data_IF_197278773783
#
_entry.id   IF_197278773783
#
_cell.length_a   1.000
_cell.length_b   1.000
_cell.length_c   1.000
_cell.angle_alpha   90.00
_cell.angle_beta   90.00
_cell.angle_gamma   90.00
#
_symmetry.space_group_name_H-M   'P 1'
#
loop_
_entity.id
_entity.type
_entity.pdbx_description
1 polymer ?
#
# COMPACT_ATOMS: atom_id res chain seq x y z
N UNK A 1 32.40 35.01 26.86
CA UNK A 1 31.32 34.17 27.17
C UNK A 1 30.69 33.31 26.41
N UNK A 2 30.85 32.25 25.81
CA UNK A 2 30.39 31.29 25.46
C UNK A 2 29.16 30.67 25.89
N UNK A 3 28.39 30.72 25.62
CA UNK A 3 26.80 30.03 26.18
C UNK A 3 27.11 28.48 25.14
N UNK A 4 27.79 27.84 25.41
CA UNK A 4 27.32 26.27 25.17
C UNK A 4 26.05 25.60 25.35
N UNK A 5 25.31 25.54 24.54
CA UNK A 5 24.11 24.80 24.54
C UNK A 5 24.26 23.28 24.70
N UNK A 6 23.93 22.93 25.95
CA UNK A 6 23.62 21.92 26.29
C UNK A 6 22.50 21.16 25.78
N UNK A 7 22.74 21.15 24.27
CA UNK A 7 21.66 19.87 23.95
C UNK A 7 21.61 18.28 23.92
N UNK A 8 20.86 18.16 25.56
CA UNK A 8 20.94 16.88 26.26
C UNK A 8 20.62 15.68 25.07
N UNK A 9 21.62 14.65 24.49
CA UNK A 9 22.30 14.06 23.92
C UNK A 9 20.27 12.68 24.58
N UNK A 10 19.55 12.85 23.77
CA UNK A 10 18.19 12.33 23.76
C UNK A 10 18.83 10.64 23.28
N UNK A 11 18.61 9.68 24.15
CA UNK A 11 18.94 8.38 24.12
C UNK A 11 18.19 7.76 22.80
N UNK A 12 18.44 7.13 21.61
CA UNK A 12 17.95 6.33 20.38
C UNK A 12 16.91 5.28 21.00
N UNK A 13 16.03 4.70 20.74
CA UNK A 13 15.27 3.69 21.12
C UNK A 13 16.36 2.88 19.62
N UNK A 14 16.29 1.57 20.34
CA UNK A 14 17.10 0.57 19.47
C UNK A 14 16.36 -0.10 18.66
N UNK A 15 16.76 -0.37 17.35
CA UNK A 15 15.49 -1.06 16.14
C UNK A 15 14.85 -1.90 16.84
N UNK A 16 15.32 -2.68 17.58
CA UNK A 16 14.08 -4.03 18.30
C UNK A 16 13.49 -3.15 18.93
N UNK A 17 13.38 -2.17 19.76
CA UNK A 17 12.57 -1.79 20.44
C UNK A 17 11.31 -1.09 19.41
N UNK A 18 11.81 -0.10 18.34
CA UNK A 18 10.81 0.11 17.26
C UNK A 18 9.67 -0.93 17.24
N UNK A 19 10.12 -1.74 16.07
CA UNK A 19 10.03 -3.26 16.23
C UNK A 19 8.88 -4.01 16.95
N UNK A 20 9.40 -3.90 18.13
CA UNK A 20 8.59 -4.61 19.17
C UNK A 20 7.33 -4.01 19.51
N UNK A 21 7.51 -2.41 19.54
CA UNK A 21 6.29 -1.35 19.81
C UNK A 21 4.88 -1.40 18.80
N UNK A 22 5.39 -1.62 17.30
CA UNK A 22 4.69 -1.62 16.31
C UNK A 22 4.25 -3.28 16.52
N UNK A 23 5.10 -4.38 16.80
CA UNK A 23 3.98 -5.71 16.91
C UNK A 23 3.14 -5.56 18.47
N UNK A 24 3.37 -4.39 19.21
CA UNK A 24 2.73 -4.59 20.42
C UNK A 24 1.07 -3.74 20.30
N UNK A 25 1.44 -2.59 19.26
CA UNK A 25 0.29 -1.91 18.70
C UNK A 25 -0.64 -2.81 17.88
N UNK A 26 -0.11 -3.49 16.97
CA UNK A 26 -0.89 -4.49 16.02
C UNK A 26 -1.59 -5.19 17.17
N UNK A 27 -0.76 -5.95 17.62
CA UNK A 27 -1.44 -7.20 18.92
C UNK A 27 -2.42 -6.73 19.80
N UNK A 28 -2.51 -5.41 20.26
CA UNK A 28 -3.71 -4.72 21.12
C UNK A 28 -4.54 -4.94 20.12
N UNK A 29 -4.67 -3.74 18.84
CA UNK A 29 -5.44 -3.84 17.53
C UNK A 29 -6.51 -4.98 17.47
N UNK A 30 -5.77 -5.79 17.31
CA UNK A 30 -5.81 -7.26 16.94
C UNK A 30 -6.92 -8.20 17.78
N UNK A 31 -6.75 -8.05 19.53
CA UNK A 31 -7.41 -8.26 20.30
C UNK A 31 -8.35 -7.75 20.63
N UNK A 32 -8.05 -5.90 20.48
CA UNK A 32 -9.79 -5.42 20.79
C UNK A 32 -10.32 -5.45 19.37
N UNK A 33 -10.21 -5.46 18.61
CA UNK A 33 -11.14 -5.55 17.42
C UNK A 33 -11.74 -7.36 16.98
N UNK A 34 -10.54 -7.75 17.37
CA UNK A 34 -11.66 -9.27 17.23
C UNK A 34 -12.47 -9.57 18.53
N UNK A 35 -12.70 -9.26 19.06
CA UNK A 35 -13.53 -9.47 20.51
C UNK A 35 -14.82 -8.31 21.07
N UNK A 36 -14.80 -7.35 19.52
CA UNK A 36 -15.72 -6.40 19.50
C UNK A 36 -16.94 -7.40 19.46
N UNK A 37 -18.24 -7.20 20.43
CA UNK A 37 -19.59 -7.72 20.04
C UNK A 37 -20.00 -7.61 18.76
N UNK A 38 -20.76 -8.87 18.09
CA UNK A 38 -21.59 -8.64 17.02
C UNK A 38 -21.27 -9.61 15.73
N UNK A 39 -21.48 -10.15 14.63
CA UNK A 39 -20.91 -11.26 13.92
C UNK A 39 -20.68 -10.70 12.25
N UNK A 40 -21.43 -9.65 12.22
CA UNK A 40 -21.09 -8.58 11.04
C UNK A 40 -19.39 -8.03 10.86
N UNK A 41 -18.55 -8.42 9.78
CA UNK A 41 -17.30 -7.83 9.75
C UNK A 41 -16.90 -6.86 9.07
N UNK A 42 -18.21 -6.13 8.24
CA UNK A 42 -17.87 -4.68 7.57
C UNK A 42 -18.56 -3.62 8.81
N UNK A 43 -19.25 -4.09 10.07
CA UNK A 43 -19.12 -3.31 10.97
C UNK A 43 -18.03 -3.37 12.35
N UNK A 44 -17.48 -4.33 12.26
CA UNK A 44 -16.16 -4.84 13.53
C UNK A 44 -14.89 -3.83 12.83
N UNK A 45 -14.60 -4.46 11.43
CA UNK A 45 -13.47 -3.73 10.69
C UNK A 45 -13.89 -2.52 10.03
N UNK A 46 -14.39 -1.60 10.63
CA UNK A 46 -14.47 0.25 10.35
C UNK A 46 -13.39 0.62 9.77
N UNK A 47 -13.10 1.17 8.38
CA UNK A 47 -11.65 2.71 8.77
C UNK A 47 -10.97 2.56 9.57
N UNK A 48 -12.06 3.77 10.60
CA UNK A 48 -12.18 4.68 11.81
C UNK A 48 -11.26 3.66 12.58
N UNK A 49 -11.84 2.82 12.92
CA UNK A 49 -11.38 1.57 14.19
C UNK A 49 -9.95 1.36 13.68
N UNK A 50 -9.77 1.10 12.46
CA UNK A 50 -8.10 0.24 12.14
C UNK A 50 -7.19 1.98 11.95
N UNK A 51 -7.69 2.81 11.74
CA UNK A 51 -6.76 4.09 11.84
C UNK A 51 -6.30 4.33 13.46
N UNK A 52 -7.10 4.20 13.91
CA UNK A 52 -7.08 4.79 15.84
C UNK A 52 -6.61 3.84 16.18
N UNK A 53 -6.71 2.91 16.32
CA UNK A 53 -5.86 1.76 16.91
C UNK A 53 -4.42 1.10 16.57
N UNK A 54 -4.49 1.68 15.15
CA UNK A 54 -3.42 1.25 14.45
C UNK A 54 -2.33 2.54 13.93
N UNK A 55 -2.79 3.07 12.94
CA UNK A 55 -1.87 4.03 11.94
C UNK A 55 -2.04 5.39 12.56
N UNK A 56 -2.61 5.73 13.61
CA UNK A 56 -2.69 6.90 15.02
C UNK A 56 -1.45 6.39 15.28
N UNK A 57 -1.55 5.42 16.20
CA UNK A 57 -0.02 4.85 17.42
C UNK A 57 1.19 4.82 16.87
N UNK A 58 0.68 4.17 15.25
CA UNK A 58 2.05 4.31 14.41
C UNK A 58 2.75 5.75 14.19
N UNK A 59 2.05 6.55 13.56
CA UNK A 59 1.80 7.85 13.14
C UNK A 59 2.94 8.75 14.85
N UNK A 60 2.29 8.51 15.84
CA UNK A 60 3.00 9.12 17.00
C UNK A 60 4.61 8.33 17.20
N UNK A 61 4.66 7.10 17.29
CA UNK A 61 6.25 6.38 16.79
C UNK A 61 6.79 6.72 15.89
N UNK A 62 6.21 6.98 14.89
CA UNK A 62 7.49 7.65 13.88
C UNK A 62 7.35 9.65 14.69
N UNK A 63 6.81 10.06 15.08
CA UNK A 63 7.19 11.29 15.56
C UNK A 63 7.48 11.67 16.90
N UNK A 64 7.60 10.63 17.53
CA UNK A 64 7.75 10.86 19.06
C UNK A 64 9.05 11.28 19.89
N UNK A 65 8.35 12.73 20.67
CA UNK A 65 9.60 13.15 21.37
C UNK A 65 10.14 13.97 20.20
N UNK A 66 10.04 14.48 19.33
CA UNK A 66 10.36 15.35 18.76
C UNK A 66 10.24 16.39 18.63
N UNK A 67 11.14 17.89 18.50
CA UNK A 67 10.72 19.31 19.26
C UNK A 67 10.02 20.06 17.88
N UNK A 68 9.31 20.99 18.19
CA UNK A 68 8.28 21.65 17.41
C UNK A 68 9.35 22.05 15.77
N UNK A 69 10.40 22.79 16.12
CA UNK A 69 11.15 22.88 14.89
C UNK A 69 10.92 21.62 14.04
N UNK A 70 11.82 20.58 14.19
CA UNK A 70 12.05 19.50 13.57
C UNK A 70 10.65 18.80 12.87
N UNK A 71 9.37 18.82 13.46
CA UNK A 71 8.20 18.97 13.07
C UNK A 71 7.88 19.71 12.17
N UNK A 72 7.52 20.51 12.20
CA UNK A 72 7.29 22.25 11.62
C UNK A 72 7.98 21.72 10.07
N UNK A 73 9.44 21.39 10.26
CA UNK A 73 10.14 21.10 8.92
C UNK A 73 10.10 19.69 8.50
N UNK A 74 9.33 18.62 8.67
CA UNK A 74 8.91 17.54 8.86
C UNK A 74 7.19 17.62 7.70
N UNK A 75 6.19 19.46 8.20
CA UNK A 75 4.97 19.15 7.28
C UNK A 75 5.31 20.73 6.85
N UNK A 76 6.70 20.79 6.21
CA UNK A 76 6.91 21.85 5.25
C UNK A 76 7.17 21.50 3.77
N UNK A 77 7.15 22.49 2.83
CA UNK A 77 7.89 21.72 1.82
C UNK A 77 9.58 21.53 1.47
N UNK A 78 9.88 21.78 2.56
CA UNK A 78 11.80 21.55 2.53
C UNK A 78 11.97 19.78 2.06
N UNK A 79 13.08 19.49 1.55
CA UNK A 79 13.29 18.62 1.01
C UNK A 79 11.68 17.48 0.66
N UNK A 80 10.82 18.55 0.07
CA UNK A 80 9.32 17.95 -0.63
C UNK A 80 10.25 17.22 -1.93
N UNK A 81 8.93 16.47 -2.80
CA UNK A 81 9.36 15.53 -4.20
C UNK A 81 9.54 16.63 -5.02
N UNK A 82 9.02 18.30 -5.24
CA UNK A 82 9.01 19.20 -5.84
C UNK A 82 8.50 18.81 -7.57
N UNK A 83 7.35 17.90 -7.26
CA UNK A 83 6.73 17.55 -8.45
C UNK A 83 4.86 16.92 -8.13
N UNK A 84 4.42 17.10 -8.77
CA UNK A 84 3.15 16.51 -8.61
C UNK A 84 3.30 14.71 -8.46
N UNK A 85 2.37 14.33 -7.46
CA UNK A 85 2.03 13.12 -7.20
C UNK A 85 1.08 12.41 -7.23
N UNK A 86 -0.10 12.83 -7.92
CA UNK A 86 -1.24 12.77 -8.01
C UNK A 86 -1.17 11.87 -9.30
N UNK A 87 -2.22 10.79 -9.00
CA UNK A 87 -2.29 9.63 -9.62
C UNK A 87 -3.59 10.33 -10.69
N UNK A 88 -3.81 10.36 -11.95
CA UNK A 88 -4.99 11.30 -12.56
C UNK A 88 -5.89 9.84 -12.51
N UNK A 89 -7.37 10.00 -12.53
CA UNK A 89 -8.20 8.63 -12.87
C UNK A 89 -8.65 8.86 -13.36
N UNK A 90 -9.27 7.79 -14.60
CA UNK A 90 -9.47 7.53 -15.68
C UNK A 90 -10.78 8.17 -16.37
N UNK A 91 -10.76 8.91 -17.33
CA UNK A 91 -11.15 10.57 -17.82
C UNK A 91 -11.00 11.48 -16.95
N UNK A 92 -10.15 11.71 -15.92
CA UNK A 92 -9.76 13.17 -15.69
C UNK A 92 -9.44 14.21 -16.80
N UNK A 93 -9.56 15.27 -16.49
CA UNK A 93 -9.28 16.17 -17.33
C UNK A 93 -7.84 16.83 -17.18
N UNK A 94 -7.37 16.50 -18.29
CA UNK A 94 -5.54 16.87 -18.28
C UNK A 94 -5.33 17.94 -19.34
N UNK A 95 -4.07 18.37 -19.01
CA UNK A 95 -3.83 19.68 -19.86
C UNK A 95 -2.45 19.52 -20.65
N UNK A 96 -2.30 19.75 -22.06
CA UNK A 96 -0.90 19.51 -22.72
C UNK A 96 -0.50 21.14 -23.01
N UNK A 97 0.57 21.58 -22.77
CA UNK A 97 0.94 22.63 -23.28
C UNK A 97 1.70 22.58 -24.20
N UNK A 98 1.41 22.90 -25.21
CA UNK A 98 2.02 22.71 -26.93
C UNK A 98 3.71 23.68 -26.93
N UNK A 99 3.52 24.25 -26.05
CA UNK A 99 4.57 25.41 -26.16
C UNK A 99 5.85 24.85 -25.23
N UNK A 100 5.88 23.94 -24.03
CA UNK A 100 6.48 23.64 -22.96
C UNK A 100 6.54 21.88 -23.32
N UNK A 101 5.93 21.07 -23.48
CA UNK A 101 5.92 20.04 -23.67
C UNK A 101 6.82 19.49 -24.59
N UNK A 102 7.44 18.78 -24.06
CA UNK A 102 8.56 17.73 -25.23
C UNK A 102 7.82 16.99 -25.76
N UNK A 103 6.74 16.15 -25.74
CA UNK A 103 5.74 15.68 -26.51
C UNK A 103 4.33 15.52 -26.23
N UNK A 104 3.37 14.63 -27.00
CA UNK A 104 2.43 15.20 -26.69
C UNK A 104 1.47 13.86 -25.03
N UNK A 105 2.05 13.48 -25.52
CA UNK A 105 2.20 12.21 -23.83
C UNK A 105 2.04 13.57 -22.39
N UNK A 106 3.16 14.43 -22.59
CA UNK A 106 3.56 14.99 -21.36
C UNK A 106 2.18 15.90 -21.35
N UNK A 107 1.17 15.27 -20.00
CA UNK A 107 0.08 16.00 -19.62
C UNK A 107 0.29 16.88 -18.21
N UNK A 108 -0.22 17.68 -17.57
CA UNK A 108 -0.17 17.48 -16.67
C UNK A 108 -1.61 17.72 -15.54
N UNK A 109 -1.98 17.84 -14.74
CA UNK A 109 -3.20 17.65 -14.38
C UNK A 109 -4.22 19.20 -13.79
N UNK A 110 -5.45 19.10 -13.99
CA UNK A 110 -6.30 20.48 -14.12
C UNK A 110 -5.70 21.22 -12.70
N UNK A 111 -5.67 21.10 -11.89
CA UNK A 111 -4.92 21.31 -10.40
C UNK A 111 -3.21 22.37 -10.29
N UNK A 112 -2.59 21.40 -11.24
CA UNK A 112 -0.96 21.73 -11.56
C UNK A 112 -1.03 22.75 -12.64
N UNK A 113 -2.53 22.32 -13.66
CA UNK A 113 -2.18 23.22 -15.18
C UNK A 113 -2.42 24.76 -14.09
N UNK A 114 -3.81 25.09 -13.57
CA UNK A 114 -4.34 26.51 -13.05
C UNK A 114 -3.52 26.74 -11.99
N UNK A 115 -2.57 26.75 -11.46
CA UNK A 115 -1.38 27.16 -10.70
C UNK A 115 -0.02 27.54 -11.34
N UNK A 116 0.24 27.22 -12.28
CA UNK A 116 1.26 27.19 -13.26
C UNK A 116 1.13 28.00 -14.20
N UNK A 117 2.59 28.56 -15.39
CA UNK A 117 2.83 29.97 -15.99
C UNK A 117 1.80 28.77 -17.36
N UNK A 118 1.36 27.43 -17.58
CA UNK A 118 1.52 26.92 -18.42
C UNK A 118 -0.38 27.74 -18.88
N UNK A 119 -1.03 28.17 -18.12
CA UNK A 119 -2.58 29.08 -18.20
C UNK A 119 -2.00 30.27 -19.25
N UNK A 120 -1.29 30.96 -19.46
CA UNK A 120 -0.80 31.75 -20.31
C UNK A 120 -0.26 31.32 -21.68
N UNK A 121 -0.16 30.24 -22.02
CA UNK A 121 0.55 29.46 -22.98
C UNK A 121 -0.52 28.62 -23.89
N UNK A 122 -0.38 28.03 -25.01
CA UNK A 122 -0.79 27.41 -26.11
C UNK A 122 -0.92 26.02 -25.12
N UNK A 123 -2.50 25.46 -25.25
CA UNK A 123 -2.42 24.36 -24.27
C UNK A 123 -3.93 23.78 -25.00
N UNK A 124 -3.71 22.19 -25.17
CA UNK A 124 -4.82 21.74 -25.24
C UNK A 124 -5.59 20.51 -24.46
N UNK A 125 -7.29 20.79 -24.17
CA UNK A 125 -7.25 20.15 -23.17
C UNK A 125 -7.05 18.38 -23.59
N UNK A 126 -7.16 17.27 -22.51
CA UNK A 126 -7.41 16.28 -23.17
C UNK A 126 -7.81 15.09 -22.07
N UNK A 127 -8.52 14.19 -22.78
CA UNK A 127 -9.49 13.25 -21.56
C UNK A 127 -8.61 11.73 -21.66
N UNK A 128 -7.83 11.86 -20.88
CA UNK A 128 -7.31 10.31 -20.98
C UNK A 128 -8.30 8.98 -20.46
N UNK A 129 -7.90 8.43 -21.19
CA UNK A 129 -8.74 6.94 -20.91
C UNK A 129 -7.99 6.00 -19.74
N UNK A 130 -6.89 6.18 -19.70
CA UNK A 130 -5.97 5.80 -18.54
C UNK A 130 -5.66 6.32 -17.61
N UNK A 131 -5.11 5.83 -16.29
CA UNK A 131 -4.96 5.92 -15.27
C UNK A 131 -3.37 7.35 -15.19
N UNK A 132 -3.11 8.09 -15.06
CA UNK A 132 -1.80 9.05 -15.71
C UNK A 132 -0.75 9.46 -15.04
N UNK A 133 0.14 9.89 -14.72
CA UNK A 133 1.01 10.40 -13.15
C UNK A 133 1.14 11.86 -14.25
N UNK A 134 0.58 12.92 -13.18
CA UNK A 134 1.06 14.67 -13.34
C UNK A 134 2.23 14.57 -13.63
N UNK A 135 2.78 15.56 -14.90
CA UNK A 135 3.88 16.11 -15.98
C UNK A 135 4.60 16.91 -14.62
N UNK A 136 3.82 17.50 -13.70
CA UNK A 136 4.22 18.90 -12.98
C UNK A 136 5.40 18.41 -12.70
N UNK A 137 6.43 19.39 -12.58
CA UNK A 137 7.48 19.11 -12.13
C UNK A 137 8.77 17.94 -12.51
N UNK A 138 8.51 17.44 -13.87
CA UNK A 138 8.63 16.24 -14.04
C UNK A 138 9.82 16.86 -15.57
N UNK A 139 11.08 17.43 -14.63
CA UNK A 139 12.25 17.79 -16.05
C UNK A 139 12.19 17.57 -17.24
N UNK A 140 12.19 16.03 -17.86
CA UNK A 140 12.17 15.09 -18.95
C UNK A 140 11.21 15.90 -19.97
N UNK A 141 9.92 16.25 -19.18
CA UNK A 141 8.71 16.38 -20.02
C UNK A 141 8.28 17.53 -20.18
N UNK A 142 9.09 18.44 -19.82
CA UNK A 142 8.56 19.84 -19.78
C UNK A 142 10.35 20.62 -18.91
N UNK A 143 10.94 20.53 -20.33
CA UNK A 143 12.35 20.77 -20.37
C UNK A 143 12.09 22.61 -20.21
N UNK A 144 13.21 23.09 -18.73
CA UNK A 144 13.26 24.50 -18.20
C UNK A 144 12.16 25.01 -18.01
N UNK A 145 10.90 24.35 -17.88
CA UNK A 145 9.44 24.72 -16.83
C UNK A 145 10.04 24.56 -15.34
N UNK A 146 9.40 25.86 -14.82
CA UNK A 146 9.31 25.43 -13.46
C UNK A 146 7.98 24.40 -12.64
N UNK A 147 8.21 23.97 -11.35
CA UNK A 147 7.00 23.62 -10.96
C UNK A 147 5.60 24.19 -10.93
N UNK A 148 4.55 23.64 -10.79
CA UNK A 148 3.74 24.52 -10.13
C UNK A 148 4.26 25.44 -9.32
N UNK A 149 2.99 26.79 -8.09
CA UNK A 149 3.71 27.27 -7.18
C UNK A 149 2.96 26.73 -6.27
N UNK A 150 2.40 25.74 -5.71
CA UNK A 150 2.28 24.07 -5.15
C UNK A 150 3.01 23.18 -5.13
N UNK A 151 3.95 22.90 -6.28
CA UNK A 151 4.80 21.84 -6.21
C UNK A 151 6.62 22.90 -6.27
N UNK A 152 6.66 23.87 -5.71
CA UNK A 152 7.89 24.83 -5.51
C UNK A 152 8.52 24.67 -4.43
N UNK A 153 9.96 23.84 -4.33
CA UNK A 153 10.41 23.57 -3.19
C UNK A 153 11.09 25.18 -3.19
N UNK A 154 11.51 25.65 -1.85
CA UNK A 154 12.25 26.48 -1.39
C UNK A 154 13.84 25.92 -1.16
N UNK A 155 14.27 27.04 -2.24
CA UNK A 155 15.78 26.86 -1.86
C UNK A 155 16.78 26.98 -0.45
N UNK A 156 16.29 25.49 0.18
CA UNK A 156 17.28 25.82 1.79
C UNK A 156 17.40 24.43 1.66
N UNK A 157 18.70 24.54 2.59
CA UNK A 157 19.76 23.16 2.71
C UNK A 157 19.47 22.71 3.79
N UNK A 158 17.99 23.00 4.84
CA UNK A 158 18.07 22.15 6.12
C UNK A 158 17.21 20.70 5.88
N UNK A 159 17.80 19.47 5.48
CA UNK A 159 17.53 18.48 5.71
C UNK A 159 16.73 18.13 6.81
N UNK A 160 16.20 17.34 7.16
CA UNK A 160 15.45 16.40 8.33
C UNK A 160 16.56 15.46 9.33
N UNK A 161 16.67 15.80 10.15
CA UNK A 161 17.46 15.08 11.39
C UNK A 161 17.92 14.05 11.08
N UNK A 162 19.02 12.84 10.96
CA UNK A 162 19.27 11.97 10.14
C UNK A 162 18.77 10.69 11.50
N UNK A 163 18.22 11.18 12.52
CA UNK A 163 17.66 9.98 14.04
C UNK A 163 16.03 9.78 13.41
N UNK A 164 15.24 10.84 13.11
CA UNK A 164 14.26 11.10 12.74
C UNK A 164 13.94 10.11 10.93
N UNK A 165 15.31 10.42 10.09
CA UNK A 165 15.34 9.21 8.87
C UNK A 165 14.93 8.20 9.43
N UNK A 166 16.38 7.75 10.21
CA UNK A 166 16.71 6.21 10.93
C UNK A 166 15.58 5.85 11.14
N UNK A 167 14.43 6.48 12.08
CA UNK A 167 13.36 5.79 12.62
C UNK A 167 11.97 5.89 11.88
N UNK A 168 11.85 6.66 10.95
CA UNK A 168 11.08 6.76 9.99
C UNK A 168 11.54 5.37 9.20
N UNK A 169 12.75 5.51 8.96
CA UNK A 169 13.32 3.88 8.10
C UNK A 169 12.95 2.51 8.90
N UNK A 170 13.19 2.76 10.18
CA UNK A 170 12.70 1.41 10.54
C UNK A 170 11.53 0.65 10.97
N UNK A 171 10.17 2.33 10.99
CA UNK A 171 8.81 2.08 11.00
C UNK A 171 8.31 1.38 9.82
N UNK A 172 9.00 2.07 8.60
CA UNK A 172 8.54 1.43 7.09
C UNK A 172 9.08 0.55 6.72
N UNK A 173 10.42 0.07 7.15
CA UNK A 173 10.76 -1.13 7.05
C UNK A 173 10.03 -2.61 7.67
N UNK A 174 9.46 -2.12 8.83
CA UNK A 174 8.61 -3.46 9.69
C UNK A 174 7.64 -3.60 9.08
N UNK A 175 6.59 -2.30 8.57
CA UNK A 175 4.98 -2.41 8.06
C UNK A 175 5.02 -2.68 6.73
N UNK A 176 6.61 -2.89 6.02
CA UNK A 176 6.76 -3.85 4.87
C UNK A 176 6.94 -5.21 4.97
N UNK A 177 7.61 -5.29 6.46
CA UNK A 177 7.58 -7.00 6.94
C UNK A 177 5.96 -7.63 6.98
N UNK A 178 5.10 -6.68 6.94
CA UNK A 178 3.80 -7.35 7.82
C UNK A 178 3.40 -7.27 5.96
N UNK A 179 3.58 -6.48 5.58
CA UNK A 179 2.96 -6.65 3.80
C UNK A 179 3.48 -7.87 3.05
N UNK A 180 4.71 -8.35 3.04
CA UNK A 180 5.71 -9.35 2.86
C UNK A 180 4.76 -10.78 3.15
N UNK A 181 4.80 -10.96 4.28
CA UNK A 181 4.21 -11.84 5.07
C UNK A 181 2.20 -11.87 4.69
N UNK A 182 1.60 -10.95 4.38
CA UNK A 182 0.54 -11.33 3.64
C UNK A 182 0.61 -12.01 2.51
N UNK A 183 1.44 -11.01 1.88
CA UNK A 183 1.54 -11.19 0.31
C UNK A 183 1.89 -12.41 0.34
N UNK A 184 2.55 -13.31 0.84
CA UNK A 184 3.70 -14.30 0.88
C UNK A 184 2.26 -15.73 1.26
N UNK A 185 3.46 -17.07 1.79
CA UNK A 185 2.56 -18.19 2.26
C UNK A 185 1.86 -17.52 3.43
N UNK A 186 0.65 -18.34 3.43
CA UNK A 186 -0.30 -18.26 4.04
C UNK A 186 0.22 -18.66 6.09
N UNK A 187 1.09 -19.37 5.93
CA UNK A 187 1.32 -19.90 6.87
C UNK A 187 2.77 -18.93 7.81
N UNK A 188 3.16 -18.09 6.61
CA UNK A 188 4.22 -16.95 7.43
C UNK A 188 3.70 -16.52 8.22
N UNK A 189 2.24 -15.62 7.83
CA UNK A 189 1.99 -14.73 8.70
C UNK A 189 1.02 -15.19 9.98
N UNK A 190 0.47 -16.33 9.66
CA UNK A 190 -0.03 -17.42 10.76
C UNK A 190 0.92 -17.48 11.97
N UNK A 191 2.12 -17.82 11.58
CA UNK A 191 3.41 -18.24 12.70
C UNK A 191 3.89 -16.62 13.04
N UNK A 192 3.67 -16.30 12.65
CA UNK A 192 4.34 -14.40 12.93
C UNK A 192 3.09 -13.80 14.00
N UNK A 193 1.77 -14.07 14.05
CA UNK A 193 1.15 -13.70 14.54
C UNK A 193 0.80 -14.43 15.71
N UNK A 194 1.20 -16.01 15.50
CA UNK A 194 0.51 -16.59 16.61
C UNK A 194 2.09 -15.93 17.57
N UNK A 195 3.34 -16.27 17.47
CA UNK A 195 4.41 -16.23 18.11
C UNK A 195 4.22 -14.52 18.99
N UNK A 196 3.28 -13.55 18.37
CA UNK A 196 3.59 -12.61 18.80
C UNK A 196 2.15 -12.28 20.20
N UNK A 197 1.35 -13.05 19.55
CA UNK A 197 0.15 -13.95 20.60
C UNK A 197 0.69 -14.28 21.68
N UNK A 198 1.27 -15.16 22.16
CA UNK A 198 2.32 -16.44 22.61
C UNK A 198 3.33 -15.51 23.88
N UNK A 199 3.50 -14.08 22.78
CA UNK A 199 5.10 -13.55 24.03
C UNK A 199 4.03 -12.66 25.10
N UNK A 200 4.16 -12.74 25.87
CA UNK A 200 3.55 -12.32 27.05
C UNK A 200 3.87 -11.15 27.75
N UNK A 201 4.97 -10.46 27.03
CA UNK A 201 5.26 -9.37 27.69
C UNK A 201 5.55 -7.95 27.11
N UNK A 202 4.70 -6.92 28.27
CA UNK A 202 4.67 -5.38 27.76
C UNK A 202 3.34 -4.94 26.74
N UNK A 203 2.35 -5.32 26.89
CA UNK A 203 0.95 -4.30 26.68
C UNK A 203 1.09 -3.00 27.67
N UNK A 204 1.16 -3.67 29.16
CA UNK A 204 1.67 -2.22 30.09
C UNK A 204 2.58 -1.03 29.75
N UNK A 205 3.46 -1.44 29.27
CA UNK A 205 4.90 -0.60 28.50
C UNK A 205 3.95 0.63 27.73
N UNK A 206 3.29 0.34 26.72
CA UNK A 206 2.90 1.56 26.07
C UNK A 206 1.55 2.46 26.43
N UNK A 207 2.62 3.67 26.97
CA UNK A 207 1.96 4.77 27.30
C UNK A 207 1.33 5.62 26.26
N UNK A 208 -0.16 5.25 25.49
CA UNK A 208 -0.44 5.46 24.93
C UNK A 208 -1.75 6.17 25.80
N UNK A 209 -1.01 8.09 25.95
CA UNK A 209 -1.36 8.98 26.72
C UNK A 209 -3.34 8.96 26.60
N UNK A 210 -3.89 8.16 25.78
CA UNK A 210 -5.33 8.68 25.35
C UNK A 210 -5.84 7.04 26.17
N UNK A 211 -6.59 6.94 26.92
CA UNK A 211 -7.31 5.91 27.72
C UNK A 211 -9.00 6.15 26.86
N UNK A 212 -9.28 4.82 25.81
CA UNK A 212 -10.04 4.87 25.71
C UNK A 212 -11.63 4.51 26.73
N UNK A 213 -12.42 4.71 26.96
CA UNK A 213 -13.55 4.34 28.19
C UNK A 213 -13.49 3.00 28.07
N UNK A 214 -13.17 2.13 29.19
CA UNK A 214 -13.34 0.68 29.64
C UNK A 214 -12.98 -0.23 28.92
N UNK A 215 -11.84 -0.33 28.98
CA UNK A 215 -10.91 -2.24 29.15
C UNK A 215 -10.71 -2.36 29.98
N UNK A 216 -11.89 -3.25 31.39
CA UNK A 216 -11.50 -3.47 32.36
C UNK A 216 -10.18 -4.62 32.33
N UNK A 217 -9.66 -4.47 33.43
CA UNK A 217 -8.47 -5.50 33.39
C UNK A 217 -9.14 -6.80 33.30
N UNK A 218 -9.44 -7.81 32.50
CA UNK A 218 -9.93 -8.77 32.42
C UNK A 218 -8.80 -10.30 31.89
N UNK A 219 -7.86 -10.03 31.47
CA UNK A 219 -6.87 -10.66 30.90
C UNK A 219 -6.29 -12.08 31.28
N UNK A 220 -6.78 -12.19 32.32
CA UNK A 220 -5.61 -13.50 33.29
C UNK A 220 -6.55 -14.65 32.57
N UNK A 221 -7.39 -14.82 32.46
CA UNK A 221 -7.95 -15.92 31.79
C UNK A 221 -7.31 -16.09 30.25
N UNK A 222 -6.44 -17.20 29.99
CA UNK A 222 -5.94 -17.95 28.87
C UNK A 222 -6.75 -18.56 28.76
N UNK A 223 -8.02 -19.28 29.25
CA UNK A 223 -8.89 -20.32 28.85
C UNK A 223 -10.19 -20.19 27.81
N UNK A 224 -10.85 -18.79 27.64
CA UNK A 224 -11.81 -18.52 27.21
C UNK A 224 -11.02 -17.59 25.24
N UNK A 225 -10.65 -19.09 24.22
CA UNK A 225 -10.16 -18.92 22.85
C UNK A 225 -10.50 -17.34 22.98
N UNK A 226 -9.15 -16.60 22.36
CA UNK A 226 -9.55 -15.43 22.12
C UNK A 226 -9.89 -15.68 20.52
N UNK A 227 -10.41 -14.55 20.13
CA UNK A 227 -11.56 -14.74 18.92
C UNK A 227 -10.67 -14.47 17.70
N UNK A 228 -9.51 -14.06 18.37
CA UNK A 228 -8.17 -13.94 17.10
C UNK A 228 -7.87 -15.49 16.13
N UNK A 229 -7.90 -16.74 17.10
CA UNK A 229 -7.56 -17.42 16.33
C UNK A 229 -8.69 -18.55 15.53
N UNK A 230 -9.99 -18.19 15.85
CA UNK A 230 -11.03 -18.63 15.26
C UNK A 230 -10.83 -18.40 13.09
N UNK A 231 -11.80 -19.08 13.32
CA UNK A 231 -12.05 -18.97 11.68
C UNK A 231 -12.78 -18.49 10.90
N UNK A 232 -12.42 -17.69 9.77
CA UNK A 232 -13.63 -17.01 8.73
C UNK A 232 -13.83 -18.02 6.99
N UNK A 233 -14.76 -18.13 6.72
CA UNK A 233 -15.35 -18.41 5.58
C UNK A 233 -14.96 -17.11 4.47
N UNK A 234 -14.33 -16.86 3.62
CA UNK A 234 -13.88 -16.15 2.86
C UNK A 234 -14.13 -16.36 1.12
N UNK A 235 -15.12 -15.67 0.70
CA UNK A 235 -15.17 -15.76 -0.99
C UNK A 235 -14.64 -15.35 -1.89
N UNK A 236 -13.53 -15.31 -2.45
CA UNK A 236 -12.75 -14.57 -3.57
C UNK A 236 -13.54 -14.67 -4.85
N UNK A 237 -13.02 -13.46 -6.13
CA UNK A 237 -13.93 -13.23 -7.38
C UNK A 237 -12.29 -12.95 -8.09
N UNK A 238 -11.79 -13.43 -9.22
CA UNK A 238 -11.65 -13.02 -9.97
C UNK A 238 -11.90 -11.49 -10.22
N UNK A 239 -11.10 -10.61 -11.12
CA UNK A 239 -11.29 -9.35 -11.58
C UNK A 239 -12.00 -9.42 -12.70
N UNK A 240 -12.34 -10.18 -13.45
CA UNK A 240 -12.98 -10.24 -15.14
C UNK A 240 -14.42 -11.29 -14.51
N UNK A 241 -14.75 -11.74 -13.22
CA UNK A 241 -15.95 -12.36 -13.12
C UNK A 241 -16.93 -11.82 -13.07
N UNK A 242 -18.00 -12.68 -13.62
CA UNK A 242 -19.22 -11.66 -14.17
C UNK A 242 -20.06 -11.40 -12.95
N UNK A 243 -20.81 -10.40 -12.80
CA UNK A 243 -21.39 -9.87 -11.62
C UNK A 243 -22.63 -10.46 -11.74
N UNK A 244 -23.22 -11.19 -12.45
CA UNK A 244 -24.01 -12.42 -11.71
C UNK A 244 -24.21 -13.39 -11.49
N UNK A 245 -22.71 -14.38 -11.80
CA UNK A 245 -21.51 -15.13 -10.82
C UNK A 245 -21.95 -14.90 -9.41
N UNK A 246 -21.39 -13.29 -9.28
CA UNK A 246 -20.90 -12.84 -8.01
C UNK A 246 -22.13 -12.70 -7.09
N UNK A 247 -23.03 -11.70 -7.71
CA UNK A 247 -24.30 -11.95 -6.98
C UNK A 247 -25.11 -12.85 -6.59
N UNK A 248 -25.04 -13.97 -7.95
CA UNK A 248 -25.88 -15.95 -7.52
C UNK A 248 -24.99 -16.42 -6.04
N UNK A 249 -23.67 -15.98 -6.34
CA UNK A 249 -23.17 -17.38 -4.95
C UNK A 249 -22.76 -15.88 -3.68
N UNK A 250 -22.99 -15.03 -3.59
CA UNK A 250 -23.20 -14.60 -2.48
C UNK A 250 -24.68 -13.85 -1.79
N UNK A 251 -25.90 -14.48 -2.86
CA UNK A 251 -27.10 -14.34 -2.24
C UNK A 251 -27.13 -16.11 -1.83
N UNK A 252 -26.30 -17.19 -2.45
CA UNK A 252 -26.52 -18.47 -1.73
C UNK A 252 -25.79 -18.28 -0.45
N UNK A 253 -24.44 -18.07 -0.56
CA UNK A 253 -24.08 -17.84 0.94
C UNK A 253 -24.73 -16.95 1.90
N UNK A 254 -25.45 -15.87 1.76
CA UNK A 254 -26.08 -15.09 2.74
C UNK A 254 -25.44 -14.83 3.55
N UNK A 255 -24.59 -14.34 3.34
CA UNK A 255 -23.49 -13.67 4.39
C UNK A 255 -24.32 -12.45 5.91
N UNK A 256 -24.14 -12.13 6.91
CA UNK A 256 -24.78 -11.23 7.04
C UNK A 256 -24.48 -9.26 6.68
N UNK A 257 -25.59 -8.82 6.90
CA UNK A 257 -25.44 -7.70 6.11
C UNK A 257 -26.58 -7.08 5.00
N UNK A 258 -26.30 -6.16 4.57
CA UNK A 258 -26.90 -5.43 3.45
C UNK A 258 -26.13 -5.92 2.10
N UNK A 259 -27.60 -6.42 1.06
CA UNK A 259 -27.18 -7.17 0.09
C UNK A 259 -26.29 -6.19 -1.19
N UNK A 260 -26.87 -5.15 -1.05
CA UNK A 260 -25.70 -3.96 -2.44
C UNK A 260 -24.80 -3.31 -1.56
N UNK A 261 -24.56 -3.40 -0.30
CA UNK A 261 -23.31 -2.95 0.14
C UNK A 261 -22.28 -4.36 0.19
N UNK A 262 -22.50 -5.79 0.29
CA UNK A 262 -21.67 -6.60 0.23
C UNK A 262 -21.59 -6.65 -1.02
N UNK A 263 -22.08 -6.72 -1.96
CA UNK A 263 -21.90 -6.73 -3.28
C UNK A 263 -20.70 -5.90 -4.22
N UNK A 264 -20.97 -4.28 -3.64
CA UNK A 264 -20.22 -3.20 -3.59
C UNK A 264 -18.86 -3.36 -3.15
N UNK A 265 -18.70 -4.59 -1.53
CA UNK A 265 -17.16 -4.78 -0.83
C UNK A 265 -16.65 -5.72 -1.82
N UNK A 266 -17.39 -6.72 -1.89
CA UNK A 266 -16.99 -7.57 -3.12
C UNK A 266 -16.26 -7.13 -4.44
N UNK A 267 -17.41 -6.46 -5.18
CA UNK A 267 -16.30 -5.59 -6.65
C UNK A 267 -15.24 -4.74 -6.06
N UNK A 268 -15.19 -4.38 -5.00
CA UNK A 268 -13.92 -3.21 -4.92
C UNK A 268 -13.15 -4.12 -4.03
N UNK A 269 -12.97 -5.43 -3.39
CA UNK A 269 -12.32 -5.68 -3.10
C UNK A 269 -11.30 -6.88 -3.32
N UNK A 270 -12.71 -8.19 -4.11
CA UNK A 270 -12.18 -9.04 -4.76
C UNK A 270 -12.25 -10.10 -3.55
N UNK A 271 -12.66 -9.71 -2.18
CA UNK A 271 -13.46 -11.10 -1.51
C UNK A 271 -14.43 -10.41 -0.54
N UNK A 272 -15.01 -11.45 0.11
CA UNK A 272 -16.31 -11.45 1.02
C UNK A 272 -16.23 -12.68 1.72
N UNK A 273 -16.27 -11.96 3.34
CA UNK A 273 -16.54 -12.48 4.11
C UNK A 273 -17.78 -13.22 4.82
N UNK A 274 -18.07 -14.22 4.80
CA UNK A 274 -19.24 -15.08 4.50
C UNK A 274 -19.88 -15.35 5.89
N UNK A 275 -18.66 -15.91 6.81
CA UNK A 275 -18.88 -16.53 7.97
C UNK A 275 -17.47 -15.51 9.04
N UNK A 276 -18.06 -15.28 9.91
CA UNK A 276 -16.66 -15.01 10.97
C UNK A 276 -16.82 -15.06 12.00
N UNK A 277 -15.53 -15.39 12.86
CA UNK A 277 -15.51 -16.46 14.33
C UNK A 277 -16.10 -17.53 14.50
N UNK A 278 -15.89 -18.37 13.73
CA UNK A 278 -16.83 -19.55 13.64
C UNK A 278 -15.85 -20.50 14.26
N UNK A 279 -15.87 -21.87 14.24
CA UNK A 279 -15.74 -23.16 14.46
C UNK A 279 -15.38 -23.47 13.72
N UNK A 280 -13.93 -24.65 13.36
CA UNK A 280 -13.13 -24.88 12.39
C UNK A 280 -14.34 -25.86 11.73
N UNK A 281 -15.35 -26.56 12.19
CA UNK A 281 -16.55 -27.82 11.63
C UNK A 281 -17.61 -26.91 10.60
N UNK A 282 -17.58 -25.81 11.40
CA UNK A 282 -18.80 -24.55 10.64
C UNK A 282 -18.32 -23.74 9.17
N UNK A 283 -17.17 -23.37 9.54
CA UNK A 283 -16.49 -23.12 8.46
C UNK A 283 -16.19 -24.18 7.67
N UNK A 284 -15.50 -25.62 7.79
CA UNK A 284 -15.75 -26.49 6.90
C UNK A 284 -16.81 -26.91 6.17
N UNK A 285 -17.85 -27.14 6.76
CA UNK A 285 -19.94 -27.41 6.42
C UNK A 285 -20.23 -26.30 5.44
N UNK A 286 -19.90 -24.74 5.67
CA UNK A 286 -19.94 -23.91 5.01
C UNK A 286 -19.25 -23.80 3.54
N UNK A 287 -17.70 -23.65 3.88
CA UNK A 287 -16.78 -23.76 2.60
C UNK A 287 -17.33 -25.22 1.02
N UNK A 288 -17.87 -26.08 2.26
CA UNK A 288 -18.47 -27.21 1.36
C UNK A 288 -19.66 -26.69 0.16
N UNK A 289 -20.43 -26.59 1.32
CA UNK A 289 -22.02 -26.03 0.36
C UNK A 289 -21.59 -25.41 -0.57
N UNK A 290 -20.71 -23.96 -0.53
CA UNK A 290 -20.70 -23.14 -1.38
C UNK A 290 -19.81 -23.65 -2.34
N UNK A 291 -18.35 -24.14 -2.26
CA UNK A 291 -17.84 -24.78 -3.22
C UNK A 291 -18.88 -25.81 -4.57
N UNK A 292 -19.70 -26.56 -3.65
CA UNK A 292 -20.94 -27.61 -4.35
C UNK A 292 -22.13 -26.20 -4.93
N UNK A 293 -21.84 -25.22 -4.59
CA UNK A 293 -23.24 -24.44 -4.94
C UNK A 293 -22.27 -23.90 -6.54
N UNK A 294 -21.23 -23.28 -6.49
CA UNK A 294 -20.19 -22.75 -7.40
C UNK A 294 -20.38 -23.93 -8.58
N UNK A 295 -19.73 -24.85 -8.39
CA UNK A 295 -19.59 -25.91 -9.07
C UNK A 295 -20.74 -26.72 -9.85
N UNK A 296 -21.94 -26.41 -9.43
CA UNK A 296 -23.17 -27.30 -9.94
C UNK A 296 -23.94 -26.37 -10.49
N UNK A 297 -23.63 -24.77 -10.22
CA UNK A 297 -24.83 -24.05 -10.83
C UNK A 297 -23.75 -22.62 -11.22
N UNK A 298 -22.54 -22.54 -11.03
CA UNK A 298 -21.66 -21.23 -11.73
C UNK A 298 -20.76 -22.02 -12.70
N UNK A 299 -20.62 -22.87 -13.76
CA UNK A 299 -19.75 -23.28 -14.41
C UNK A 299 -19.24 -22.34 -15.49
N UNK A 300 -17.67 -22.67 -15.16
CA UNK A 300 -16.77 -22.02 -15.37
C UNK A 300 -16.22 -20.44 -15.09
N UNK A 301 -17.19 -19.96 -13.89
CA UNK A 301 -16.91 -19.16 -12.63
C UNK A 301 -15.19 -19.28 -11.91
N UNK A 302 -14.74 -18.47 -12.03
CA UNK A 302 -13.36 -18.55 -11.46
C UNK A 302 -13.48 -18.48 -9.66
N UNK A 303 -14.82 -17.77 -9.03
CA UNK A 303 -14.81 -18.24 -7.62
C UNK A 303 -14.45 -19.37 -7.17
N UNK A 304 -14.37 -19.23 -5.79
CA UNK A 304 -13.77 -19.99 -5.08
C UNK A 304 -13.90 -19.22 -3.16
N UNK A 305 -13.82 -20.16 -2.63
CA UNK A 305 -13.99 -19.88 -1.24
C UNK A 305 -13.02 -20.41 -0.20
N UNK A 306 -12.50 -19.63 0.84
CA UNK A 306 -11.54 -20.95 1.60
C UNK A 306 -11.62 -20.06 3.30
N UNK A 307 -11.20 -20.74 4.23
CA UNK A 307 -10.60 -20.67 5.16
C UNK A 307 -9.93 -20.07 5.53
N UNK A 308 -10.09 -19.07 6.59
CA UNK A 308 -8.81 -18.21 6.84
C UNK A 308 -9.32 -18.04 8.33
N UNK A 309 -7.89 -17.70 9.21
CA UNK A 309 -7.96 -17.21 10.16
C UNK A 309 -8.08 -16.18 10.64
N UNK A 310 -9.12 -15.84 11.66
CA UNK A 310 -9.72 -14.22 12.23
C UNK A 310 -8.05 -13.25 12.16
N UNK A 311 -7.34 -13.56 12.60
CA UNK A 311 -6.27 -12.74 12.27
C UNK A 311 -5.61 -12.55 10.96
N UNK A 312 -5.77 -13.19 9.87
CA UNK A 312 -5.35 -13.06 8.78
C UNK A 312 -6.70 -12.07 8.16
N UNK A 313 -7.72 -12.41 8.42
CA UNK A 313 -8.65 -11.55 7.76
C UNK A 313 -8.44 -9.97 8.12
N UNK A 314 -8.27 -9.91 9.56
CA UNK A 314 -7.61 -8.53 10.84
C UNK A 314 -6.52 -7.96 9.22
N UNK A 315 -5.87 -8.75 9.20
CA UNK A 315 -4.72 -7.93 8.53
C UNK A 315 -4.75 -7.72 7.11
N UNK A 316 -5.47 -8.59 6.31
CA UNK A 316 -6.22 -8.12 4.88
C UNK A 316 -7.11 -6.83 4.91
N UNK A 317 -7.79 -6.68 6.30
CA UNK A 317 -8.76 -5.50 6.29
C UNK A 317 -7.41 -4.07 6.71
N UNK A 318 -6.43 -4.17 7.51
CA UNK A 318 -5.52 -3.59 7.57
C UNK A 318 -4.50 -3.09 6.57
N UNK A 319 -4.30 -4.09 6.13
CA UNK A 319 -3.69 -3.81 4.72
C UNK A 319 -3.60 -2.64 4.08
N UNK A 320 -4.86 -1.90 3.78
CA UNK A 320 -5.42 -0.72 2.91
C UNK A 320 -4.58 0.38 3.63
N UNK A 321 -5.20 0.77 5.28
CA UNK A 321 -4.42 1.25 6.19
C UNK A 321 -3.51 1.57 6.02
N UNK A 322 -2.28 0.34 6.62
CA UNK A 322 -0.72 0.37 6.73
C UNK A 322 -0.54 0.99 5.24
N UNK A 323 -0.91 0.63 3.78
CA UNK A 323 -0.36 0.85 2.14
C UNK A 323 -0.15 2.42 2.39
N UNK A 324 -1.61 2.87 2.85
CA UNK A 324 -1.52 4.33 3.10
C UNK A 324 -0.56 5.15 3.29
N UNK A 325 -0.04 4.71 4.62
CA UNK A 325 0.58 5.56 5.82
C UNK A 325 2.12 5.37 4.43
N UNK A 326 2.07 4.08 4.49
CA UNK A 326 3.61 4.12 3.67
C UNK A 326 3.64 5.00 2.78
N UNK A 327 3.11 5.05 2.38
CA UNK A 327 2.35 5.88 0.99
C UNK A 327 2.57 7.54 1.21
N UNK A 328 1.98 7.65 2.18
CA UNK A 328 1.91 8.95 2.30
C UNK A 328 3.56 9.38 3.62
N UNK A 329 4.34 8.70 4.05
CA UNK A 329 5.74 8.77 4.76
C UNK A 329 6.25 9.00 3.24
N UNK A 330 6.43 7.85 2.23
CA UNK A 330 7.45 7.95 0.93
C UNK A 330 7.33 9.43 -0.01
N UNK A 331 5.72 9.96 -0.03
CA UNK A 331 5.56 11.08 -0.68
C UNK A 331 5.92 12.18 -0.05
N UNK A 332 5.69 12.49 0.65
CA UNK A 332 6.44 13.46 2.06
C UNK A 332 7.40 14.31 1.80
N UNK A 333 8.73 13.25 1.69
CA UNK A 333 9.99 13.91 1.35
C UNK A 333 11.00 12.63 0.43
N UNK A 334 11.27 13.60 -0.56
CA UNK A 334 11.93 12.69 -1.36
C UNK A 334 13.51 12.03 -1.20
N UNK A 335 14.06 12.29 0.11
CA UNK A 335 14.97 11.55 0.57
C UNK A 335 13.85 10.04 1.20
N UNK A 336 13.01 10.47 2.20
CA UNK A 336 12.17 8.88 2.19
C UNK A 336 11.78 8.37 1.09
N UNK A 337 11.49 9.08 -0.06
CA UNK A 337 10.97 8.02 -1.02
C UNK A 337 12.04 7.40 -1.51
N UNK A 338 13.41 7.95 -1.93
CA UNK A 338 14.59 7.00 -2.08
C UNK A 338 14.76 5.62 -1.53
N UNK A 339 14.72 5.77 0.11
CA UNK A 339 14.92 5.06 0.73
C UNK A 339 13.47 3.60 0.52
N UNK A 340 12.22 4.10 0.29
CA UNK A 340 11.42 3.64 0.36
C UNK A 340 11.79 2.63 -0.78
N UNK A 341 11.89 2.79 -2.27
CA UNK A 341 12.05 2.60 -3.50
C UNK A 341 13.57 1.59 -3.04
N UNK A 342 14.46 1.82 -2.22
CA UNK A 342 15.62 0.86 -1.94
C UNK A 342 15.03 -0.42 -1.17
N UNK A 343 14.21 -0.07 0.42
CA UNK A 343 13.57 -0.95 0.91
C UNK A 343 12.70 -2.09 0.12
N UNK A 344 11.90 -1.64 -0.96
CA UNK A 344 11.08 -2.19 -1.32
C UNK A 344 11.77 -3.24 -2.65
N UNK A 345 13.15 -2.98 -3.08
CA UNK A 345 13.24 -3.28 -4.68
C UNK A 345 14.19 -4.17 -3.97
N UNK A 346 15.38 -4.32 -3.11
CA UNK A 346 16.63 -4.99 -2.41
C UNK A 346 16.58 -5.24 -1.17
N UNK A 347 15.58 -4.51 -0.50
CA UNK A 347 15.68 -5.73 0.85
C UNK A 347 14.84 -6.32 1.63
N UNK A 348 13.41 -6.18 0.76
CA UNK A 348 12.40 -6.60 0.75
C UNK A 348 11.74 -7.74 -0.67
N UNK A 349 11.26 -9.16 -0.54
CA UNK A 349 10.55 -9.91 -1.50
C UNK A 349 9.21 -9.32 -1.62
N UNK A 350 8.81 -8.27 -1.42
CA UNK A 350 7.41 -7.87 -1.78
C UNK A 350 7.28 -7.87 -3.35
N UNK A 351 7.77 -7.40 -4.18
CA UNK A 351 7.86 -7.25 -5.64
C UNK A 351 7.26 -8.89 -5.83
N UNK A 352 8.79 -10.16 -5.58
CA UNK A 352 8.08 -11.26 -5.88
C UNK A 352 7.25 -11.93 -5.46
N UNK A 353 6.34 -11.48 -4.02
CA UNK A 353 5.23 -11.99 -3.68
C UNK A 353 4.15 -10.99 -3.96
N UNK A 354 4.09 -10.23 -4.66
CA UNK A 354 2.93 -9.60 -4.99
C UNK A 354 2.99 -10.12 -6.89
N UNK A 355 3.94 -10.15 -7.51
CA UNK A 355 4.03 -10.56 -9.03
C UNK A 355 3.96 -12.21 -9.13
N UNK A 356 4.07 -13.03 -8.40
CA UNK A 356 4.11 -14.36 -8.43
C UNK A 356 3.15 -14.98 -7.85
N UNK A 357 2.92 -14.44 -6.79
CA UNK A 357 1.56 -15.54 -6.00
C UNK A 357 0.32 -14.81 -6.52
N UNK A 358 -0.36 -15.82 -7.26
CA UNK A 358 -1.57 -15.83 -7.80
C UNK A 358 -3.08 -15.76 -6.92
N UNK A 359 -2.74 -16.42 -5.75
CA UNK A 359 -3.91 -16.26 -4.51
C UNK A 359 -4.26 -14.44 -3.90
N UNK A 360 -3.15 -13.44 -4.51
CA UNK A 360 -3.42 -11.94 -4.03
C UNK A 360 -5.22 -11.66 -4.84
N UNK A 361 -5.98 -10.95 -4.10
CA UNK A 361 -7.28 -10.21 -4.18
C UNK A 361 -7.05 -9.27 -4.28
N UNK A 362 -7.71 -8.41 -5.16
CA UNK A 362 -7.98 -6.98 -6.44
C UNK A 362 -7.38 -6.11 -5.61
N UNK A 363 -7.85 -5.46 -3.98
CA UNK A 363 -7.55 -4.42 -3.14
C UNK A 363 -5.91 -4.22 -3.17
N UNK A 364 -5.76 -5.54 -2.59
CA UNK A 364 -4.20 -5.05 -2.38
C UNK A 364 -3.31 -5.24 -3.48
N UNK A 365 -3.54 -5.99 -4.43
CA UNK A 365 -2.52 -5.61 -5.74
C UNK A 365 -3.02 -4.13 -6.28
N UNK A 366 -4.46 -3.68 -6.56
CA UNK A 366 -4.93 -2.40 -6.81
C UNK A 366 -4.08 -1.11 -5.83
N UNK A 367 -3.81 -1.42 -4.59
CA UNK A 367 -3.36 -0.57 -3.36
C UNK A 367 -1.43 -0.69 -3.47
N UNK A 368 -1.07 -1.86 -3.55
CA UNK A 368 0.42 -2.09 -3.70
C UNK A 368 0.70 -1.39 -4.88
N UNK A 369 0.30 -1.49 -6.44
CA UNK A 369 0.56 -1.10 -7.52
C UNK A 369 0.62 0.66 -7.62
N UNK A 370 -0.40 1.35 -7.08
CA UNK A 370 -0.67 2.46 -6.70
C UNK A 370 0.11 3.38 -6.21
N UNK A 371 0.46 2.68 -4.70
CA UNK A 371 0.63 3.23 -3.57
C UNK A 371 2.23 2.91 -3.27
N UNK A 372 2.64 1.94 -3.57
CA UNK A 372 3.43 1.35 -3.35
C UNK A 372 4.40 1.54 -4.63
N UNK A 373 4.41 1.39 -5.47
CA UNK A 373 5.15 0.42 -6.82
C UNK A 373 5.40 1.93 -7.88
N UNK A 374 4.07 2.54 -7.92
CA UNK A 374 4.09 3.63 -8.87
C UNK A 374 4.83 5.20 -8.05
N UNK A 375 4.70 4.89 -6.39
CA UNK A 375 5.29 5.92 -5.61
C UNK A 375 6.72 6.14 -5.72
N UNK A 376 7.21 4.82 -6.05
CA UNK A 376 8.86 4.52 -6.27
C UNK A 376 9.19 5.31 -7.43
N UNK A 377 8.62 5.94 -8.67
CA UNK A 377 8.91 6.50 -9.64
C UNK A 377 9.25 7.79 -9.16
N UNK A 378 8.94 8.41 -8.31
CA UNK A 378 9.17 9.56 -8.01
C UNK A 378 9.96 9.91 -7.20
N UNK A 379 11.04 8.92 -7.15
CA UNK A 379 12.47 8.91 -6.26
C UNK A 379 13.42 9.73 -7.30
N UNK A 380 14.21 10.19 -6.75
CA UNK A 380 15.41 10.72 -7.77
C UNK A 380 16.12 10.02 -8.41
N UNK A 381 16.00 8.44 -7.66
CA UNK A 381 16.80 7.39 -8.92
C UNK A 381 15.72 7.06 -10.43
N UNK A 382 14.24 8.12 -10.25
CA UNK A 382 13.51 8.03 -10.93
C UNK A 382 13.24 6.79 -11.45
N UNK A 383 12.49 6.01 -10.16
CA UNK A 383 12.03 4.53 -10.25
C UNK A 383 13.30 3.41 -11.15
N UNK A 384 14.48 3.41 -11.06
CA UNK A 384 15.53 2.57 -11.79
C UNK A 384 15.23 1.65 -11.15
N UNK A 385 15.16 1.96 -9.57
CA UNK A 385 15.08 -0.07 -8.73
C UNK A 385 13.79 -0.54 -9.47
N UNK A 386 12.88 -0.25 -9.64
CA UNK A 386 11.59 -0.75 -10.28
C UNK A 386 11.50 -1.15 -11.78
N UNK A 387 12.51 -0.31 -12.57
CA UNK A 387 12.98 -0.74 -13.89
C UNK A 387 14.00 -1.89 -13.83
N UNK A 388 15.15 -1.94 -12.92
CA UNK A 388 15.96 -3.26 -12.62
C UNK A 388 15.02 -4.42 -12.20
N UNK A 389 13.94 -4.25 -11.13
CA UNK A 389 13.45 -5.89 -11.04
C UNK A 389 12.76 -5.85 -12.13
N UNK A 390 11.78 -5.06 -13.26
CA UNK A 390 11.40 -5.38 -13.76
C UNK A 390 12.18 -5.76 -14.71
N UNK A 391 13.22 -5.45 -15.26
CA UNK A 391 14.31 -5.76 -16.87
C UNK A 391 14.41 -7.41 -15.87
N UNK A 392 15.33 -7.67 -14.49
CA UNK A 392 16.01 -9.17 -14.20
C UNK A 392 14.95 -9.99 -13.95
N UNK A 393 13.51 -9.78 -14.11
CA UNK A 393 12.25 -10.76 -13.77
C UNK A 393 11.35 -10.86 -15.45
N UNK A 394 11.77 -10.50 -15.96
CA UNK A 394 11.10 -10.29 -17.68
C UNK A 394 10.58 -11.32 -18.06
N UNK A 395 11.24 -12.77 -18.40
CA UNK A 395 10.61 -13.65 -19.31
C UNK A 395 9.67 -14.20 -18.41
N UNK A 396 9.92 -14.36 -16.85
CA UNK A 396 8.83 -14.95 -15.76
C UNK A 396 7.42 -13.89 -15.72
N UNK A 397 7.78 -12.69 -15.33
CA UNK A 397 6.63 -11.37 -15.68
C UNK A 397 5.39 -11.93 -17.06
N UNK A 398 6.81 -12.06 -18.47
CA UNK A 398 5.91 -12.27 -19.51
C UNK A 398 5.25 -13.63 -19.06
N UNK A 399 5.56 -14.72 -18.96
CA UNK A 399 4.87 -15.76 -18.46
C UNK A 399 3.52 -15.37 -17.91
N UNK A 400 4.14 -14.95 -16.76
CA UNK A 400 2.66 -14.31 -15.71
C UNK A 400 1.57 -13.67 -16.73
N UNK A 401 1.58 -13.21 -17.59
CA UNK A 401 0.92 -12.28 -18.71
C UNK A 401 0.13 -13.30 -19.73
N UNK A 402 1.08 -14.49 -20.06
CA UNK A 402 0.26 -15.67 -21.50
C UNK A 402 -0.37 -16.37 -20.14
N UNK A 403 -0.75 -16.59 -19.16
CA UNK A 403 -1.05 -17.64 -18.35
C UNK A 403 -2.09 -17.17 -18.01
N UNK A 404 -2.58 -15.76 -18.73
CA UNK A 404 -3.66 -15.24 -18.28
C UNK A 404 -3.87 -14.96 -16.66
N UNK A 405 -3.46 -14.73 -16.29
CA UNK A 405 -3.17 -14.18 -14.39
C UNK A 405 -4.04 -12.95 -14.34
N UNK A 406 -4.24 -12.65 -13.26
CA UNK A 406 -4.97 -11.55 -12.81
C UNK A 406 -4.18 -10.04 -12.77
N UNK A 407 -2.56 -10.61 -13.42
CA UNK A 407 -1.64 -9.13 -12.73
C UNK A 407 -1.45 -8.57 -13.98
N UNK A 408 -2.65 -8.64 -15.28
CA UNK A 408 -2.01 -8.34 -16.81
C UNK A 408 -2.79 -6.63 -16.56
N UNK A 409 -3.65 -6.41 -15.78
CA UNK A 409 -3.87 -4.80 -15.68
C UNK A 409 -2.80 -3.84 -15.20
N UNK A 410 -2.43 -4.48 -13.88
CA UNK A 410 -1.53 -3.95 -12.77
C UNK A 410 0.21 -3.58 -13.93
N UNK A 411 0.80 -5.11 -14.75
CA UNK A 411 1.62 -5.02 -15.21
C UNK A 411 1.77 -3.82 -16.35
N UNK A 412 0.87 -3.55 -16.92
CA UNK A 412 0.28 -2.72 -18.49
C UNK A 412 0.40 -1.41 -18.03
N UNK A 413 -0.29 -1.68 -16.58
CA UNK A 413 -0.39 0.11 -15.67
C UNK A 413 1.23 0.08 -15.30
N UNK A 414 2.14 -0.79 -14.75
CA UNK A 414 3.83 -0.38 -14.26
C UNK A 414 4.44 -0.15 -15.62
N UNK A 415 4.04 -0.94 -16.86
CA UNK A 415 5.11 -1.05 -18.17
C UNK A 415 4.73 0.23 -18.63
N UNK A 416 3.62 0.79 -18.56
CA UNK A 416 2.99 2.35 -19.28
C UNK A 416 3.93 3.67 -19.03
N UNK A 417 3.90 3.24 -17.32
CA UNK A 417 4.76 4.36 -16.97
C UNK A 417 6.20 4.31 -17.18
N UNK A 418 6.84 3.63 -17.00
CA UNK A 418 8.44 2.98 -17.32
C UNK A 418 8.19 3.48 -18.62
N UNK A 419 7.89 2.83 -19.70
CA UNK A 419 8.41 3.30 -21.29
C UNK A 419 7.87 4.98 -21.41
N UNK A 420 6.83 5.31 -20.77
CA UNK A 420 7.22 7.21 -21.06
C UNK A 420 7.92 7.79 -20.46
N UNK A 421 8.69 7.39 -19.49
CA UNK A 421 10.23 8.32 -19.03
C UNK A 421 11.23 7.61 -20.39
N UNK A 422 11.77 8.67 -20.80
CA UNK A 422 12.86 8.82 -21.68
C UNK A 422 13.89 8.00 -21.17
N UNK A 423 14.41 8.66 -19.60
CA UNK A 423 15.55 7.55 -19.03
C UNK A 423 15.90 6.45 -18.78
N UNK A 424 14.40 5.97 -18.12
CA UNK A 424 13.84 4.63 -18.10
C UNK A 424 13.38 3.64 -18.95
N UNK A 425 12.76 3.84 -20.01
CA UNK A 425 13.08 3.20 -21.36
C UNK A 425 14.52 3.25 -22.00
N UNK A 426 15.41 4.30 -21.89
CA UNK A 426 17.05 4.05 -22.39
C UNK A 426 17.51 3.40 -21.32
N UNK A 427 17.30 2.99 -20.53
CA UNK A 427 17.67 1.97 -19.43
C UNK A 427 17.50 0.62 -20.04
N UNK A 428 16.10 0.40 -20.23
CA UNK A 428 15.78 -1.13 -20.38
C UNK A 428 16.30 -1.26 -21.91
N UNK A 429 16.34 -0.54 -23.15
CA UNK A 429 16.94 -0.56 -24.24
C UNK A 429 18.17 -1.11 -24.33
N UNK A 430 19.17 0.12 -23.57
CA UNK A 430 20.91 -0.16 -23.05
C UNK A 430 21.08 -1.44 -22.51
N UNK A 431 20.49 -1.86 -21.44
CA UNK A 431 20.29 -3.17 -20.59
C UNK A 431 20.16 -4.31 -21.90
N UNK A 432 19.09 -4.32 -22.49
CA UNK A 432 18.18 -5.34 -23.54
C UNK A 432 19.14 -5.72 -24.47
N UNK A 433 19.86 -4.59 -25.31
CA UNK A 433 20.64 -4.74 -26.55
C UNK A 433 22.30 -4.74 -26.01
N UNK A 434 22.79 -4.73 -24.52
CA UNK A 434 24.17 -4.42 -24.16
C UNK A 434 24.77 -5.48 -24.11
N UNK A 435 24.65 -6.62 -24.47
CA UNK A 435 25.19 -7.76 -23.99
C UNK A 435 25.10 -8.90 -25.65
N UNK A 436 24.42 -8.37 -26.80
CA UNK A 436 24.94 -8.82 -27.54
C UNK A 436 24.60 -7.14 -29.18
N UNK A 437 25.98 -6.84 -29.82
CA UNK A 437 25.77 -5.74 -30.61
C UNK A 437 24.54 -6.13 -31.72
N UNK A 438 23.54 -5.24 -31.90
CA UNK A 438 22.98 -5.04 -32.64
C UNK A 438 23.31 -3.15 -32.94
N UNK A 439 23.56 -3.09 -34.30
CA UNK A 439 23.94 -1.89 -34.67
C UNK A 439 22.82 -0.55 -34.61
N UNK A 440 21.93 -0.18 -33.76
CA UNK A 440 20.81 0.88 -33.99
C UNK A 440 21.48 2.25 -33.60
N UNK A 441 22.21 2.97 -34.77
CA UNK A 441 22.32 4.45 -35.06
C UNK A 441 20.86 5.07 -34.80
N UNK A 442 20.41 5.45 -33.46
CA UNK A 442 19.38 6.43 -32.95
C UNK A 442 19.93 7.70 -33.98
#
# INVERSE_FOLDING_TARGET
MDQKSTVGMMEQPALEEIETRIDAIIKKALLIISNKPGSDPHIIYNDVGLLDLVIKPIRVLCFEKIDPNTATLFDSNVGALGRCTWIDERHAKVYLCTDCASDASNTICEECFMNSIHVQHNYIEVVRKVQWLCNCGNTEAYENSIPCCKHEIPDNTRNLPAYLFKRIRSVVRHLFRYLELLCGEESELDEHVENILLMDENLSRINLKDKPPMVKSGLENRGEASNAFKSCVVIFKPEDEDPTNVYSCVSFANPPGNMIDLLLNIQSCGYLCVKYRDTPQNCQAATFSIEEYIQNHLPGSGIYCRIIKVHRFFFMKLSRALIVILNSLCLSKSLICDHMSEMVFKETSLPEKFFFNRGLWVDIREFITNFIFLSTLFSRKRGLNLVKFYWKNFDRLFTELLMGSNIKAYLFRISMQIVTSKKQFKYLVINEFGTEKWPINI
#
